data_IF_400270400429
#
_entry.id   IF_400270400429
#
_cell.length_a   1.000
_cell.length_b   1.000
_cell.length_c   1.000
_cell.angle_alpha   90.00
_cell.angle_beta   90.00
_cell.angle_gamma   90.00
#
_symmetry.space_group_name_H-M   'P 1'
#
loop_
_entity.id
_entity.type
_entity.pdbx_description
1 polymer ?
#
# COMPACT_ATOMS: atom_id res chain seq x y z
N UNK A 1 26.81 2.88 -46.24
CA UNK A 1 25.96 3.57 -45.94
C UNK A 1 24.82 3.32 -44.39
N UNK A 2 25.74 4.70 -43.38
CA UNK A 2 25.51 4.80 -42.07
C UNK A 2 23.50 4.42 -41.81
N UNK A 3 22.77 3.38 -41.62
CA UNK A 3 21.39 3.71 -40.99
C UNK A 3 21.42 4.54 -39.75
N UNK A 4 20.47 5.57 -40.51
CA UNK A 4 20.02 6.48 -39.34
C UNK A 4 19.15 6.29 -38.33
N UNK A 5 19.30 5.62 -36.85
CA UNK A 5 18.27 5.24 -35.85
C UNK A 5 17.33 6.51 -35.96
N UNK A 6 16.20 6.29 -36.01
CA UNK A 6 15.68 7.37 -36.16
C UNK A 6 14.70 7.21 -34.39
N UNK A 7 15.31 8.66 -34.12
CA UNK A 7 14.80 8.58 -32.77
C UNK A 7 13.33 8.79 -32.42
N UNK A 8 13.65 7.71 -31.16
CA UNK A 8 11.81 7.16 -30.86
C UNK A 8 11.63 8.02 -29.87
N UNK A 9 10.60 8.45 -30.60
CA UNK A 9 9.55 10.05 -29.71
C UNK A 9 9.30 9.50 -28.27
N UNK A 10 9.89 9.92 -27.51
CA UNK A 10 9.25 9.59 -26.00
C UNK A 10 7.66 10.31 -26.05
N UNK A 11 6.81 9.23 -26.14
CA UNK A 11 5.91 9.37 -25.24
C UNK A 11 5.97 10.23 -24.27
N UNK A 12 6.01 11.38 -23.69
CA UNK A 12 5.19 11.93 -22.52
C UNK A 12 4.62 11.51 -21.93
N UNK A 13 4.28 10.54 -20.46
CA UNK A 13 3.41 10.12 -20.11
C UNK A 13 2.42 10.97 -19.85
N UNK A 14 1.30 10.43 -20.15
CA UNK A 14 0.23 11.25 -19.96
C UNK A 14 -0.30 11.76 -18.86
N UNK A 15 -0.50 12.88 -18.34
CA UNK A 15 -0.88 13.68 -16.97
C UNK A 15 -1.98 12.42 -16.81
N UNK A 16 -2.24 12.09 -15.17
CA UNK A 16 -3.20 11.34 -14.96
C UNK A 16 -4.43 11.91 -14.90
N UNK A 17 -5.65 11.71 -15.56
CA UNK A 17 -6.89 11.95 -16.24
C UNK A 17 -7.30 12.91 -14.27
N UNK A 18 -7.69 14.26 -14.55
CA UNK A 18 -8.11 14.49 -13.17
C UNK A 18 -9.55 13.57 -12.67
N UNK A 19 -9.79 12.82 -13.25
CA UNK A 19 -11.09 11.71 -12.93
C UNK A 19 -10.32 10.66 -12.24
N UNK A 20 -9.36 10.43 -12.85
CA UNK A 20 -8.52 9.04 -12.07
C UNK A 20 -8.31 9.62 -10.72
N UNK A 21 -7.73 10.72 -10.14
CA UNK A 21 -7.96 11.45 -9.11
C UNK A 21 -8.51 11.42 -8.41
N UNK A 22 -9.74 12.03 -8.67
CA UNK A 22 -10.78 12.22 -8.01
C UNK A 22 -11.40 10.80 -7.09
N UNK A 23 -11.69 9.59 -8.33
CA UNK A 23 -11.77 8.28 -8.37
C UNK A 23 -10.86 8.15 -7.25
N UNK A 24 -9.34 8.16 -7.15
CA UNK A 24 -8.81 8.02 -6.22
C UNK A 24 -9.05 8.56 -4.44
N UNK A 25 -9.35 9.98 -4.75
CA UNK A 25 -9.97 10.48 -3.39
C UNK A 25 -11.06 10.18 -3.01
N UNK A 26 -12.20 9.95 -3.68
CA UNK A 26 -13.50 9.23 -3.26
C UNK A 26 -12.80 7.66 -2.25
N UNK A 27 -12.17 6.72 -3.07
CA UNK A 27 -11.62 5.57 -2.36
C UNK A 27 -10.98 5.65 -1.13
N UNK A 28 -10.66 6.43 -1.47
CA UNK A 28 -9.34 7.25 0.08
C UNK A 28 -10.55 7.66 1.17
N UNK A 29 -11.96 8.13 0.77
CA UNK A 29 -12.78 8.85 1.66
C UNK A 29 -13.32 7.60 2.06
N UNK A 30 -13.64 6.67 1.25
CA UNK A 30 -14.32 5.53 1.82
C UNK A 30 -14.23 4.91 3.07
N UNK A 31 -13.36 4.29 3.50
CA UNK A 31 -12.60 3.95 4.27
C UNK A 31 -12.72 5.12 5.97
N UNK A 32 -12.61 5.87 5.25
CA UNK A 32 -12.71 7.20 6.13
C UNK A 32 -14.24 7.21 6.62
N UNK A 33 -15.11 6.86 5.66
CA UNK A 33 -16.52 7.41 6.23
C UNK A 33 -17.25 6.05 6.46
N UNK A 34 -17.06 4.90 6.72
CA UNK A 34 -17.23 3.85 6.87
C UNK A 34 -17.32 3.84 8.40
N UNK A 35 -16.01 4.37 9.48
CA UNK A 35 -16.19 4.36 10.79
C UNK A 35 -16.90 5.36 11.07
N UNK A 36 -16.96 6.64 10.18
CA UNK A 36 -17.99 7.74 10.85
C UNK A 36 -19.00 7.28 10.94
N UNK A 37 -19.76 6.78 9.56
CA UNK A 37 -21.45 5.97 10.14
C UNK A 37 -21.61 4.84 11.16
N UNK A 38 -20.46 4.32 11.07
CA UNK A 38 -20.90 2.66 11.98
C UNK A 38 -20.66 3.46 13.28
N UNK A 39 -20.17 4.64 13.85
CA UNK A 39 -20.05 5.05 15.43
C UNK A 39 -21.03 5.91 15.92
N UNK A 40 -21.88 6.61 14.60
CA UNK A 40 -22.48 7.75 14.76
C UNK A 40 -22.14 9.14 14.89
N UNK A 41 -21.07 9.20 14.11
CA UNK A 41 -20.51 10.95 14.18
C UNK A 41 -19.74 10.67 15.02
N UNK A 42 -18.59 12.20 15.28
CA UNK A 42 -17.52 12.54 16.02
C UNK A 42 -18.06 12.60 16.77
N UNK A 43 -18.99 11.83 17.68
CA UNK A 43 -19.38 12.64 18.98
C UNK A 43 -18.49 12.29 20.50
N UNK A 44 -17.75 11.30 20.15
CA UNK A 44 -16.55 10.35 20.98
C UNK A 44 -15.33 11.30 20.74
N UNK A 45 -14.72 11.80 21.38
CA UNK A 45 -13.11 12.09 21.22
C UNK A 45 -12.12 11.51 21.32
N UNK A 46 -12.04 9.53 22.03
CA UNK A 46 -11.82 8.30 20.83
C UNK A 46 -11.55 8.12 19.86
N UNK A 47 -13.00 8.16 19.00
CA UNK A 47 -12.93 7.37 18.14
C UNK A 47 -12.96 9.02 16.50
N UNK A 48 -12.33 9.99 16.43
CA UNK A 48 -11.91 11.05 15.74
C UNK A 48 -10.89 10.44 15.34
N UNK A 49 -10.21 10.59 16.70
CA UNK A 49 -8.33 10.32 16.65
C UNK A 49 -8.18 9.21 15.53
N UNK A 50 -8.58 8.04 15.82
CA UNK A 50 -8.68 6.67 15.18
C UNK A 50 -9.31 7.07 13.58
N UNK A 51 -10.18 8.03 13.48
CA UNK A 51 -10.42 8.12 11.78
C UNK A 51 -9.37 9.08 11.43
N UNK A 52 -8.53 9.83 12.10
CA UNK A 52 -7.74 10.82 11.65
C UNK A 52 -6.23 9.60 11.32
N UNK A 53 -5.75 9.09 12.21
CA UNK A 53 -4.95 7.94 12.00
C UNK A 53 -5.27 7.24 10.92
N UNK A 54 -6.52 6.43 10.49
CA UNK A 54 -6.50 5.76 9.32
C UNK A 54 -6.70 6.67 7.52
N UNK A 55 -6.79 7.92 8.10
CA UNK A 55 -7.14 9.14 7.32
C UNK A 55 -5.71 9.05 6.80
N UNK A 56 -4.77 9.07 7.85
CA UNK A 56 -3.20 9.69 7.40
C UNK A 56 -2.92 8.85 6.66
N UNK A 57 -3.07 7.26 7.19
CA UNK A 57 -2.29 5.82 6.56
C UNK A 57 -2.75 5.92 5.11
N UNK A 58 -3.98 6.37 5.21
CA UNK A 58 -4.49 6.16 3.55
C UNK A 58 -4.21 7.48 2.25
N UNK A 59 -4.11 8.38 3.43
CA UNK A 59 -3.73 9.36 2.66
C UNK A 59 -1.96 9.68 1.96
N UNK A 60 -0.94 9.35 2.74
CA UNK A 60 0.40 8.77 2.94
C UNK A 60 0.88 8.45 1.72
N UNK A 61 -0.23 7.60 0.89
CA UNK A 61 0.72 6.95 0.50
C UNK A 61 0.48 7.49 -1.34
N UNK A 62 -0.82 8.24 -1.29
CA UNK A 62 -1.26 9.31 -2.02
C UNK A 62 -0.19 10.71 -2.56
N UNK A 63 -0.27 10.78 -1.19
CA UNK A 63 1.23 11.96 -0.80
C UNK A 63 2.09 11.71 -1.42
N UNK A 64 3.08 10.56 -1.20
CA UNK A 64 4.23 9.83 -1.82
C UNK A 64 4.25 10.08 -3.42
N UNK A 65 2.82 9.33 -3.78
CA UNK A 65 3.03 9.32 -5.49
C UNK A 65 3.08 10.99 -5.85
N UNK A 66 1.91 11.95 -5.22
CA UNK A 66 2.30 13.27 -5.82
C UNK A 66 3.46 13.59 -5.73
N UNK A 67 4.06 14.02 -4.63
CA UNK A 67 5.70 13.97 -4.55
C UNK A 67 6.75 13.83 -5.43
N UNK A 68 6.47 12.58 -5.72
CA UNK A 68 7.02 11.38 -6.40
C UNK A 68 7.42 12.25 -8.03
N UNK A 69 5.85 12.79 -8.31
CA UNK A 69 6.14 13.90 -9.68
C UNK A 69 7.20 15.18 -9.68
N UNK A 70 7.17 15.57 -8.65
CA UNK A 70 7.85 16.88 -8.32
C UNK A 70 9.52 16.98 -8.09
N UNK A 71 10.10 17.86 -8.52
CA UNK A 71 11.39 18.44 -7.84
C UNK A 71 12.20 17.61 -6.76
N UNK A 72 13.46 17.76 -7.05
CA UNK A 72 14.27 16.95 -5.94
C UNK A 72 13.70 17.29 -4.21
N UNK A 73 13.64 16.10 -4.03
CA UNK A 73 13.04 15.54 -2.22
C UNK A 73 13.25 16.60 -1.24
N UNK A 74 12.74 17.27 -0.01
CA UNK A 74 13.28 17.74 0.58
C UNK A 74 14.04 17.11 2.04
N UNK A 75 14.75 17.36 2.91
CA UNK A 75 15.27 16.93 3.93
C UNK A 75 14.05 15.91 4.92
N UNK A 76 13.51 17.06 5.03
CA UNK A 76 11.84 16.46 5.77
C UNK A 76 11.10 15.62 5.24
N UNK A 77 10.74 15.55 3.56
CA UNK A 77 10.23 14.55 3.51
C UNK A 77 10.96 13.06 3.30
N UNK A 78 12.12 13.13 3.13
CA UNK A 78 13.29 11.70 2.89
C UNK A 78 12.75 11.17 4.60
N UNK A 79 13.33 11.86 5.52
CA UNK A 79 12.82 11.60 6.96
C UNK A 79 11.34 10.78 7.03
N UNK A 80 10.07 11.72 6.92
CA UNK A 80 8.81 10.99 6.70
C UNK A 80 8.63 9.92 5.98
N UNK A 81 9.16 9.94 4.86
CA UNK A 81 9.01 9.09 3.91
C UNK A 81 9.54 7.73 4.47
N UNK A 82 10.69 8.22 4.84
CA UNK A 82 11.36 7.03 5.24
C UNK A 82 11.26 5.97 6.65
N UNK A 83 10.60 6.64 7.36
CA UNK A 83 9.52 6.41 8.75
C UNK A 83 8.22 5.52 8.05
N UNK A 84 7.58 6.08 7.25
CA UNK A 84 6.35 5.74 6.55
C UNK A 84 6.87 4.33 5.94
N UNK A 85 7.87 4.41 5.47
CA UNK A 85 8.29 2.70 4.78
C UNK A 85 8.36 1.86 5.44
N UNK A 86 9.27 2.41 7.13
CA UNK A 86 9.04 1.09 7.96
C UNK A 86 7.91 1.11 9.07
N UNK A 87 7.41 1.62 9.65
CA UNK A 87 6.05 1.37 9.76
C UNK A 87 5.16 0.70 9.28
N UNK A 88 5.22 0.90 7.93
CA UNK A 88 3.93 -0.18 6.71
C UNK A 88 4.71 -1.69 7.10
N UNK A 89 6.30 -1.42 6.98
CA UNK A 89 6.77 -2.77 7.27
C UNK A 89 7.09 -3.72 8.81
N UNK A 90 6.82 -3.16 9.20
CA UNK A 90 6.54 -3.25 10.39
C UNK A 90 4.99 -3.90 11.18
N UNK A 91 4.24 -2.97 10.60
CA UNK A 91 3.01 -3.35 10.65
C UNK A 91 2.84 -4.80 9.37
N UNK A 92 3.32 -4.96 8.28
CA UNK A 92 3.09 -6.21 8.16
C UNK A 92 3.58 -7.18 8.66
N UNK A 93 4.86 -7.28 8.56
CA UNK A 93 5.68 -8.03 9.63
C UNK A 93 4.71 -8.55 10.47
N UNK A 94 4.20 -8.19 11.80
CA UNK A 94 3.09 -8.25 12.52
C UNK A 94 1.83 -8.80 12.31
N UNK A 95 1.58 -8.24 11.16
CA UNK A 95 0.12 -9.23 10.61
C UNK A 95 0.50 -10.49 10.02
N UNK A 96 1.71 -10.50 9.54
CA UNK A 96 1.62 -11.85 9.42
C UNK A 96 2.29 -12.78 10.20
N UNK A 97 2.92 -12.69 11.27
CA UNK A 97 2.80 -13.28 12.80
C UNK A 97 1.73 -13.55 12.98
N UNK A 98 0.88 -12.61 13.29
CA UNK A 98 -0.49 -13.17 13.31
C UNK A 98 -1.32 -14.12 12.66
N UNK A 99 -1.16 -14.53 11.56
CA UNK A 99 -1.69 -15.34 10.56
C UNK A 99 -0.75 -16.04 10.69
N UNK A 100 0.49 -16.50 10.55
CA UNK A 100 1.21 -17.51 11.23
C UNK A 100 0.74 -18.12 12.54
N UNK A 101 0.36 -17.37 13.46
CA UNK A 101 -0.23 -17.37 14.95
C UNK A 101 -1.32 -18.50 14.37
N UNK A 102 -2.39 -17.71 13.90
CA UNK A 102 -3.44 -18.48 13.81
C UNK A 102 -3.76 -19.82 12.85
N UNK A 103 -3.05 -20.22 11.86
CA UNK A 103 -2.59 -20.77 10.83
C UNK A 103 -1.96 -22.32 11.95
N UNK A 104 -1.38 -21.74 12.89
CA UNK A 104 -0.50 -22.59 13.86
C UNK A 104 -1.20 -23.25 14.68
N UNK A 105 -1.84 -22.09 16.08
CA UNK A 105 -2.43 -22.73 16.79
C UNK A 105 -3.62 -22.10 17.06
N UNK A 106 -4.53 -21.54 15.57
CA UNK A 106 -6.23 -21.47 15.71
C UNK A 106 -6.99 -22.57 14.99
N UNK A 107 -5.79 -22.68 13.75
CA UNK A 107 -6.77 -23.95 12.95
C UNK A 107 -6.78 -24.72 13.39
N UNK A 108 -6.02 -25.47 13.59
CA UNK A 108 -6.24 -27.38 14.37
C UNK A 108 -7.20 -27.73 15.19
N UNK A 109 -7.75 -26.49 16.24
CA UNK A 109 -7.99 -26.49 17.13
C UNK A 109 -9.81 -26.63 16.92
N UNK A 110 -9.71 -26.08 15.77
CA UNK A 110 -11.40 -25.80 15.23
C UNK A 110 -11.60 -27.33 14.84
N UNK A 111 -12.62 -27.29 14.90
CA UNK A 111 -13.43 -28.27 14.62
C UNK A 111 -14.48 -29.04 13.17
N UNK A 112 -13.50 -27.69 12.45
CA UNK A 112 -13.51 -28.43 11.05
C UNK A 112 -12.73 -29.62 10.43
N UNK A 113 -13.59 -30.05 9.39
CA UNK A 113 -12.79 -31.20 8.95
C UNK A 113 -11.30 -31.15 8.19
N UNK A 114 -10.30 -31.85 8.03
CA UNK A 114 -8.75 -31.51 7.86
C UNK A 114 -8.90 -30.83 6.50
N UNK A 115 -9.84 -31.32 5.44
CA UNK A 115 -10.31 -30.52 4.05
C UNK A 115 -10.08 -28.90 3.93
N UNK A 116 -11.41 -28.21 5.00
CA UNK A 116 -11.24 -26.96 5.30
C UNK A 116 -10.14 -26.77 5.91
N UNK A 117 -9.53 -26.98 7.27
CA UNK A 117 -8.57 -26.63 7.65
C UNK A 117 -7.64 -26.40 7.37
N UNK A 118 -6.95 -26.98 5.83
CA UNK A 118 -5.92 -27.05 4.53
C UNK A 118 -6.52 -25.96 3.83
N UNK A 119 -8.00 -25.95 3.59
CA UNK A 119 -7.79 -24.38 2.41
C UNK A 119 -8.12 -23.12 3.03
N UNK A 120 -8.55 -23.01 4.80
CA UNK A 120 -8.68 -22.09 5.31
C UNK A 120 -6.58 -21.49 5.53
N UNK A 121 -6.20 -22.45 6.04
CA UNK A 121 -4.73 -22.22 5.83
C UNK A 121 -3.99 -21.93 4.53
N UNK A 122 -4.35 -22.24 3.60
CA UNK A 122 -3.56 -22.11 2.39
C UNK A 122 -4.26 -20.43 1.77
N UNK A 123 -5.65 -20.01 2.12
CA UNK A 123 -6.26 -19.05 1.96
C UNK A 123 -5.39 -17.65 2.78
N UNK A 124 -5.48 -18.12 3.96
CA UNK A 124 -4.46 -17.42 5.23
C UNK A 124 -3.06 -16.80 4.72
N UNK A 125 -2.47 -18.22 4.13
CA UNK A 125 -1.36 -18.09 3.78
C UNK A 125 -0.54 -17.12 2.63
N UNK A 126 -1.70 -17.56 1.96
CA UNK A 126 -1.60 -16.48 0.59
C UNK A 126 -1.59 -15.08 0.65
N UNK A 127 -3.01 -14.68 1.58
CA UNK A 127 -2.97 -13.76 2.57
C UNK A 127 -2.18 -13.03 2.61
N UNK A 128 -1.17 -13.71 3.50
CA UNK A 128 -0.02 -13.08 4.70
C UNK A 128 0.71 -12.91 3.67
N UNK A 129 1.09 -13.72 2.41
CA UNK A 129 2.41 -13.66 1.16
C UNK A 129 1.62 -12.18 0.87
N UNK A 130 0.23 -12.08 0.16
CA UNK A 130 -0.05 -10.47 -0.42
C UNK A 130 0.51 -9.13 0.35
N UNK A 131 -0.43 -9.42 1.86
CA UNK A 131 0.54 -8.29 3.24
C UNK A 131 1.81 -7.80 2.86
N UNK A 132 3.01 -9.18 2.82
CA UNK A 132 3.93 -9.05 2.86
C UNK A 132 4.67 -8.67 1.83
N UNK A 133 3.98 -8.78 0.62
CA UNK A 133 4.42 -8.06 0.08
C UNK A 133 4.08 -6.52 -0.52
N UNK A 134 3.07 -5.93 0.03
CA UNK A 134 2.23 -5.02 0.06
C UNK A 134 3.23 -3.87 1.42
N UNK A 135 3.63 -4.86 2.59
CA UNK A 135 4.45 -4.29 3.40
C UNK A 135 5.99 -3.43 2.48
N UNK A 136 6.70 -4.67 1.47
CA UNK A 136 7.93 -4.27 0.90
C UNK A 136 8.04 -3.31 0.20
N UNK A 137 7.12 -3.42 -0.77
CA UNK A 137 7.10 -2.92 -2.08
C UNK A 137 6.02 -1.42 -2.10
N UNK A 138 4.62 -1.36 -1.25
CA UNK A 138 3.66 -0.72 -1.15
C UNK A 138 2.61 -0.90 -2.19
N UNK A 139 1.78 -0.07 -2.19
CA UNK A 139 0.44 -0.23 -2.81
C UNK A 139 0.17 -0.29 -4.03
N UNK A 140 -0.39 -0.96 -4.44
CA UNK A 140 -0.44 -1.26 -6.00
C UNK A 140 -1.02 -0.13 -6.58
N UNK A 141 -1.16 0.85 -8.04
CA UNK A 141 -1.55 1.79 -8.30
C UNK A 141 -2.20 1.98 -9.20
N UNK A 142 -3.07 0.93 -9.94
CA UNK A 142 -3.81 0.80 -10.80
C UNK A 142 -4.21 -0.71 -10.79
N UNK A 143 -5.86 -1.19 -10.95
CA UNK A 143 -6.54 -1.85 -10.87
C UNK A 143 -5.30 -2.37 -12.25
N UNK A 144 -4.67 -3.76 -12.36
CA UNK A 144 -3.60 -4.05 -13.21
C UNK A 144 -2.36 -4.30 -13.30
N UNK A 145 -1.96 -3.29 -12.34
CA UNK A 145 -0.28 -3.08 -12.37
C UNK A 145 -0.04 -4.54 -11.62
N UNK A 146 1.04 -5.03 -12.40
CA UNK A 146 1.52 -6.42 -11.92
C UNK A 146 2.70 -6.14 -10.62
N UNK A 147 3.02 -7.31 -10.44
CA UNK A 147 3.91 -7.63 -8.97
C UNK A 147 5.60 -6.85 -9.58
N UNK A 148 5.93 -6.70 -11.05
CA UNK A 148 7.07 -6.14 -11.10
C UNK A 148 6.90 -5.09 -11.48
N UNK A 149 5.67 -4.37 -11.93
CA UNK A 149 5.68 -2.78 -12.01
C UNK A 149 5.51 -2.42 -10.26
N UNK A 150 5.39 -2.75 -8.86
CA UNK A 150 5.33 -2.26 -8.25
C UNK A 150 6.85 -2.53 -7.85
N UNK A 151 7.32 -3.41 -7.95
CA UNK A 151 8.85 -3.21 -8.00
C UNK A 151 9.71 -2.44 -8.43
N UNK A 152 9.52 -1.77 -9.95
CA UNK A 152 10.22 -0.65 -10.46
C UNK A 152 9.37 0.25 -9.75
N UNK A 153 8.69 0.53 -9.34
CA UNK A 153 8.06 1.59 -8.38
C UNK A 153 8.58 1.83 -7.62
N UNK A 154 8.85 0.85 -6.65
CA UNK A 154 9.49 0.96 -5.41
C UNK A 154 10.82 1.11 -5.87
N UNK A 155 11.79 0.31 -7.06
CA UNK A 155 12.89 0.78 -7.31
C UNK A 155 13.06 2.20 -7.41
N UNK A 156 12.07 3.29 -8.08
CA UNK A 156 12.41 4.66 -8.71
C UNK A 156 12.04 5.52 -7.26
N UNK A 157 11.80 4.80 -6.21
CA UNK A 157 11.17 5.80 -4.92
C UNK A 157 12.50 5.35 -3.81
N UNK A 158 13.21 4.47 -3.91
CA UNK A 158 14.69 4.08 -3.49
C UNK A 158 15.55 5.19 -3.84
N UNK A 159 15.98 4.99 -4.94
CA UNK A 159 16.71 5.80 -5.47
C UNK A 159 16.46 7.26 -5.41
N UNK A 160 15.27 7.78 -5.62
CA UNK A 160 14.93 9.18 -5.05
C UNK A 160 14.85 9.79 -3.55
N UNK A 161 14.69 8.76 -2.60
CA UNK A 161 14.70 8.83 -1.26
C UNK A 161 16.27 8.31 -0.63
N UNK A 162 16.60 7.83 -1.06
CA UNK A 162 18.51 7.45 -0.76
C UNK A 162 18.16 6.11 -0.13
N UNK A 163 17.01 5.28 -0.07
CA UNK A 163 17.21 4.02 1.25
C UNK A 163 17.72 3.15 0.84
N UNK A 164 18.52 2.56 2.13
CA UNK A 164 18.70 1.44 2.16
C UNK A 164 18.14 -0.28 1.97
N UNK A 165 18.55 -0.57 1.74
CA UNK A 165 17.55 -2.61 1.79
C UNK A 165 16.91 -2.38 3.23
#
# INVERSE_FOLDING_TARGET
>A
MKLRRAKSHKTTPDKPSLISSIADYLTLLLPVSIPILAHGGFVEPRNWRITLVLAVIFILPVYMEYRSQLPKPSCTEKIFFTLWKWLRRLLAFTCVILFLYFIVLVVPNTAAPIGEKLLISAFVAILALYIAHFGVYGERKYRGESLADARERYRRMKKRYGWRW
#
